data_IF_043024225700
#
_entry.id   IF_043024225700
#
_cell.length_a   1.000
_cell.length_b   1.000
_cell.length_c   1.000
_cell.angle_alpha   90.00
_cell.angle_beta   90.00
_cell.angle_gamma   90.00
#
_symmetry.space_group_name_H-M   'P 1'
#
loop_
_entity.id
_entity.type
_entity.pdbx_description
1 polymer ?
#
# COMPACT_ATOMS: atom_id res chain seq x y z
N UNK A 1 -17.28 19.54 2.38
CA UNK A 1 -15.50 19.23 3.22
C UNK A 1 -14.82 18.59 2.20
N UNK A 2 -13.42 18.98 1.75
CA UNK A 2 -12.45 18.56 0.92
C UNK A 2 -11.79 17.62 1.86
N UNK A 3 -11.29 16.74 0.73
CA UNK A 3 -10.66 15.77 1.39
C UNK A 3 -9.08 16.00 1.08
N UNK A 4 -8.25 15.37 2.28
CA UNK A 4 -6.85 15.73 2.28
C UNK A 4 -6.62 14.82 1.07
N UNK A 5 -5.30 15.76 -0.28
CA UNK A 5 -4.76 15.25 -1.26
C UNK A 5 -3.24 14.52 -0.43
N UNK A 6 -3.21 13.15 -1.29
CA UNK A 6 -2.24 12.39 -0.67
C UNK A 6 -1.73 11.91 -2.00
N UNK A 7 -0.06 12.75 -2.40
CA UNK A 7 0.81 12.42 -3.57
C UNK A 7 0.83 11.41 -4.23
N UNK A 8 1.55 10.51 -2.53
CA UNK A 8 2.16 8.96 -2.77
C UNK A 8 0.36 8.27 -2.98
N UNK A 9 1.10 6.80 -3.46
CA UNK A 9 -0.19 6.08 -4.11
C UNK A 9 0.08 5.34 -2.71
N UNK A 10 -1.29 4.89 -2.02
CA UNK A 10 -1.49 3.98 -1.10
C UNK A 10 -1.41 2.66 -1.33
N UNK A 11 -1.09 1.44 -1.62
CA UNK A 11 -1.42 0.11 -1.04
C UNK A 11 -1.48 -0.44 -0.01
N UNK A 12 -2.84 -1.46 -0.60
CA UNK A 12 -3.69 -1.64 0.69
C UNK A 12 -3.94 -3.45 0.21
N UNK A 13 -4.25 -3.90 1.41
CA UNK A 13 -4.29 -5.44 1.29
C UNK A 13 -5.73 -6.07 0.36
N UNK A 14 -6.88 -5.25 0.52
CA UNK A 14 -7.72 -5.47 -0.07
C UNK A 14 -8.84 -4.64 -0.58
N UNK A 15 -9.87 -4.77 -1.40
CA UNK A 15 -10.59 -3.89 -1.88
C UNK A 15 -11.73 -2.89 -0.22
N UNK A 16 -11.93 -3.82 0.32
CA UNK A 16 -12.36 -3.34 1.34
C UNK A 16 -11.94 -1.96 2.15
N UNK A 17 -10.65 -1.85 2.39
CA UNK A 17 -9.71 -1.02 2.99
C UNK A 17 -8.92 0.25 1.65
N UNK A 18 -9.69 0.36 0.77
CA UNK A 18 -9.29 0.88 -0.95
C UNK A 18 -10.66 1.82 -0.60
N UNK A 19 -11.84 1.10 -0.52
CA UNK A 19 -13.17 1.84 -0.41
C UNK A 19 -12.82 2.93 0.50
N UNK A 20 -12.97 2.30 1.98
CA UNK A 20 -13.06 2.61 3.07
C UNK A 20 -12.11 4.19 3.03
N UNK A 21 -10.59 3.93 2.56
CA UNK A 21 -10.16 5.45 2.45
C UNK A 21 -10.27 6.07 1.40
N UNK A 22 -10.86 5.74 0.31
CA UNK A 22 -11.48 6.84 -0.56
C UNK A 22 -12.64 7.80 -0.70
N UNK A 23 -13.13 7.09 0.63
CA UNK A 23 -14.04 8.16 1.49
C UNK A 23 -13.24 8.73 2.39
N UNK A 24 -12.50 8.92 3.10
CA UNK A 24 -11.71 9.87 3.62
C UNK A 24 -10.45 10.82 2.97
N UNK A 25 -10.41 10.24 1.93
CA UNK A 25 -8.75 10.88 1.72
C UNK A 25 -9.06 10.93 -0.05
N UNK A 26 -8.17 11.90 -0.61
CA UNK A 26 -8.06 12.37 -2.32
C UNK A 26 -5.93 11.59 -2.13
N UNK A 27 -6.87 10.22 -3.17
CA UNK A 27 -5.63 9.17 -3.26
C UNK A 27 -5.69 8.42 -4.49
N UNK A 28 -4.37 7.53 -4.86
CA UNK A 28 -4.51 6.95 -5.54
C UNK A 28 -4.50 6.03 -5.08
N UNK A 29 -5.26 4.81 -4.52
CA UNK A 29 -5.64 3.38 -3.73
C UNK A 29 -4.96 2.23 -4.63
N UNK A 30 -4.18 1.61 -4.17
CA UNK A 30 -3.89 0.04 -5.00
C UNK A 30 -4.03 -0.96 -4.10
N UNK A 31 -4.68 -1.67 -4.34
CA UNK A 31 -5.07 -3.18 -4.01
C UNK A 31 -3.89 -3.96 -4.34
N UNK A 32 -3.03 -5.01 -3.28
CA UNK A 32 -2.14 -5.85 -3.11
C UNK A 32 -2.40 -7.03 -3.23
N UNK A 33 -4.35 -7.47 -3.17
CA UNK A 33 -4.44 -8.76 -3.24
C UNK A 33 -3.65 -9.90 -2.42
N UNK A 34 -3.35 -9.30 -1.47
CA UNK A 34 -2.92 -10.69 -0.28
C UNK A 34 -1.05 -10.69 -0.50
N UNK A 35 -0.67 -12.05 -0.39
CA UNK A 35 -0.21 -13.28 -0.91
C UNK A 35 0.11 -12.90 -2.39
N UNK A 36 -0.67 -13.14 -3.52
CA UNK A 36 -0.73 -12.88 -4.77
C UNK A 36 0.48 -12.02 -5.46
N UNK A 37 0.62 -10.68 -4.33
CA UNK A 37 1.35 -9.70 -5.06
C UNK A 37 2.63 -10.07 -5.48
N UNK A 38 3.34 -11.20 -4.77
CA UNK A 38 4.47 -11.57 -5.06
C UNK A 38 4.44 -12.64 -6.42
N UNK A 39 3.61 -12.91 -7.25
CA UNK A 39 3.45 -13.64 -7.95
C UNK A 39 3.04 -13.17 -9.39
N UNK A 40 2.89 -11.79 -8.99
CA UNK A 40 2.19 -10.53 -9.97
C UNK A 40 3.28 -10.11 -10.41
N UNK A 41 4.37 -10.07 -11.55
CA UNK A 41 5.31 -9.49 -12.04
C UNK A 41 5.00 -8.18 -12.01
N UNK A 42 4.13 -7.64 -13.02
CA UNK A 42 3.52 -6.84 -13.49
C UNK A 42 3.32 -5.90 -12.23
N UNK A 43 2.40 -5.95 -11.41
CA UNK A 43 1.88 -5.74 -10.33
C UNK A 43 3.22 -5.02 -9.66
N UNK A 44 4.34 -5.82 -9.41
CA UNK A 44 6.03 -5.53 -8.76
C UNK A 44 6.44 -4.58 -9.15
N UNK A 45 6.47 -4.56 -10.29
CA UNK A 45 7.23 -3.56 -11.19
C UNK A 45 6.12 -2.07 -11.25
N UNK A 46 5.39 -2.00 -11.53
CA UNK A 46 4.53 -1.04 -11.18
C UNK A 46 4.61 -0.69 -9.71
N UNK A 47 4.90 -1.05 -8.62
CA UNK A 47 5.18 -0.74 -7.58
C UNK A 47 6.37 -0.14 -7.02
N UNK A 48 7.68 -0.72 -7.80
CA UNK A 48 8.73 -0.34 -7.85
C UNK A 48 9.13 1.15 -8.32
N UNK A 49 8.17 1.34 -9.50
CA UNK A 49 8.40 2.76 -10.43
C UNK A 49 7.58 3.88 -9.59
N UNK A 50 6.67 3.36 -8.93
CA UNK A 50 5.38 3.94 -8.44
C UNK A 50 6.96 4.53 -7.24
N UNK A 51 7.48 3.78 -6.64
CA UNK A 51 7.95 4.29 -5.14
C UNK A 51 9.37 4.84 -5.68
N UNK A 52 9.79 5.36 -6.73
CA UNK A 52 10.90 5.84 -7.17
C UNK A 52 10.61 7.21 -7.49
N UNK A 53 8.89 7.36 -8.55
CA UNK A 53 8.47 8.47 -9.09
C UNK A 53 7.81 9.26 -8.01
N UNK A 54 6.31 8.29 -7.50
CA UNK A 54 5.31 9.26 -6.40
C UNK A 54 5.75 8.94 -4.99
N UNK A 55 6.41 7.77 -5.11
CA UNK A 55 6.30 7.52 -3.27
C UNK A 55 4.90 6.80 -2.99
N UNK A 56 5.18 5.47 -1.96
CA UNK A 56 4.35 4.38 -1.76
C UNK A 56 4.35 4.91 -0.10
N UNK A 57 2.85 4.30 0.01
CA UNK A 57 2.77 4.30 1.51
C UNK A 57 1.94 2.99 1.84
N UNK A 58 2.44 1.66 2.41
CA UNK A 58 2.10 0.71 2.61
C UNK A 58 1.42 0.65 3.89
N UNK A 59 -0.29 0.44 3.67
CA UNK A 59 -1.31 0.57 5.04
C UNK A 59 -2.17 -0.65 5.15
N UNK A 60 -1.18 -1.10 5.80
CA UNK A 60 -1.87 -2.50 6.20
C UNK A 60 -1.77 -2.78 7.87
N UNK A 61 -2.22 -3.91 8.33
CA UNK A 61 -2.01 -4.40 9.30
C UNK A 61 -0.96 -4.63 10.15
N UNK A 62 -0.66 -4.43 11.46
CA UNK A 62 0.58 -4.07 12.18
C UNK A 62 1.32 -5.89 12.23
N UNK A 63 0.38 -6.54 12.34
CA UNK A 63 0.97 -8.27 12.58
C UNK A 63 0.10 -9.18 11.68
N UNK A 64 0.51 -10.31 11.74
CA UNK A 64 -0.38 -11.67 10.81
C UNK A 64 -0.03 -11.30 9.09
N UNK A 65 -0.63 -11.44 8.46
CA UNK A 65 -0.65 -10.86 6.91
C UNK A 65 0.16 -10.00 6.50
N UNK A 66 -0.12 -8.83 7.07
CA UNK A 66 0.17 -7.51 6.54
C UNK A 66 1.62 -7.18 7.28
N UNK A 67 1.77 -8.15 8.41
CA UNK A 67 3.44 -8.16 8.52
C UNK A 67 4.54 -8.68 7.95
N UNK A 68 3.74 -9.81 7.21
CA UNK A 68 4.71 -11.00 6.34
C UNK A 68 4.68 -10.03 4.79
N UNK A 69 3.63 -9.32 4.37
CA UNK A 69 3.50 -8.83 3.20
C UNK A 69 4.45 -7.66 3.13
N UNK A 70 4.93 -6.64 4.22
CA UNK A 70 5.47 -5.60 4.35
C UNK A 70 6.90 -6.16 4.34
N UNK A 71 7.24 -7.20 5.37
CA UNK A 71 8.53 -7.16 4.99
C UNK A 71 9.24 -7.87 3.56
N UNK A 72 8.11 -8.96 3.04
CA UNK A 72 8.49 -9.52 1.50
C UNK A 72 8.61 -8.12 0.24
N UNK A 73 7.64 -6.85 0.65
CA UNK A 73 7.91 -6.08 0.09
C UNK A 73 9.22 -4.98 0.37
N UNK A 74 9.35 -5.17 0.82
CA UNK A 74 11.12 -4.15 1.69
C UNK A 74 12.29 -5.00 0.19
N UNK A 75 12.39 -6.15 0.35
CA UNK A 75 13.13 -7.02 -0.66
C UNK A 75 12.81 -6.65 -1.97
N UNK A 76 11.43 -6.85 -2.41
CA UNK A 76 11.04 -6.86 -3.74
C UNK A 76 11.13 -5.04 -4.05
N UNK A 77 10.86 -4.08 -3.38
CA UNK A 77 10.85 -2.75 -3.38
C UNK A 77 12.32 -1.64 -2.72
N UNK A 78 13.34 -2.40 -3.65
CA UNK A 78 14.75 -1.82 -3.02
C UNK A 78 15.24 -0.69 -2.77
N UNK A 79 14.29 0.43 -4.03
CA UNK A 79 14.92 1.99 -4.45
C UNK A 79 13.80 2.51 -4.39
N UNK A 80 13.57 3.87 -3.53
CA UNK A 80 12.81 4.68 -3.91
C UNK A 80 11.65 4.98 -2.41
N UNK A 81 11.06 5.63 -2.65
CA UNK A 81 10.30 6.09 -1.05
C UNK A 81 8.48 5.12 -0.74
N UNK A 82 9.31 4.59 0.39
CA UNK A 82 8.27 3.34 1.00
C UNK A 82 7.97 4.30 2.10
N UNK A 83 6.70 4.44 2.62
CA UNK A 83 6.22 4.56 3.86
C UNK A 83 5.43 4.13 4.58
N UNK A 84 5.18 3.61 5.82
CA UNK A 84 4.30 2.64 6.40
C UNK A 84 3.68 3.21 7.62
N UNK A 85 2.17 3.11 6.84
CA UNK A 85 0.89 3.54 7.73
C UNK A 85 0.19 2.13 8.65
N UNK A 86 -0.50 2.24 9.31
CA UNK A 86 -0.77 1.11 10.15
C UNK A 86 -2.81 1.02 9.79
N UNK A 87 -3.01 0.15 10.13
CA UNK A 87 -4.38 0.07 10.40
C UNK A 87 -4.05 0.23 11.99
N UNK A 88 -5.21 0.78 12.59
CA UNK A 88 -5.29 0.87 14.02
C UNK A 88 -6.49 0.01 14.71
N UNK A 89 -5.69 -0.28 15.46
CA UNK A 89 -6.02 -1.43 16.12
C UNK A 89 -7.28 -1.24 17.15
N UNK A 90 -8.99 -1.16 16.54
CA UNK A 90 -9.61 -0.52 17.40
C UNK A 90 -10.59 -1.64 17.64
N UNK A 91 -11.08 -1.65 19.09
CA UNK A 91 -11.76 -2.42 19.61
C UNK A 91 -12.95 -1.70 20.81
#
# INVERSE_FOLDING_TARGET
MEKPKIQEVIAVEGRYDKNTLLQVVDASVLELGGFGIFNDREKTALLRRLAETRGIILFTDPDGAGFVIRNRLKGAIPTGRVLHAYVPDVY
#
